data_IF_430778298865
#
_entry.id   IF_430778298865
#
_cell.length_a   1.000
_cell.length_b   1.000
_cell.length_c   1.000
_cell.angle_alpha   90.00
_cell.angle_beta   90.00
_cell.angle_gamma   90.00
#
_symmetry.space_group_name_H-M   'P 1'
#
loop_
_entity.id
_entity.type
_entity.pdbx_description
1 polymer ?
#
# COMPACT_ATOMS: atom_id res chain seq x y z
N UNK A 1 17.44 -13.74 -23.55
CA UNK A 1 17.28 -13.54 -22.20
C UNK A 1 15.74 -12.74 -21.73
N UNK A 2 14.92 -13.23 -20.82
CA UNK A 2 13.95 -12.77 -20.78
C UNK A 2 14.32 -11.56 -19.44
N UNK A 3 13.11 -10.56 -20.10
CA UNK A 3 13.72 -9.07 -19.18
C UNK A 3 13.25 -9.70 -17.61
N UNK A 4 14.34 -9.29 -16.64
CA UNK A 4 13.87 -9.12 -15.26
C UNK A 4 12.28 -9.46 -14.88
N UNK A 5 12.32 -10.02 -13.88
CA UNK A 5 11.00 -9.46 -13.25
C UNK A 5 10.56 -8.53 -12.68
N UNK A 6 9.73 -7.80 -12.51
CA UNK A 6 9.70 -6.26 -11.81
C UNK A 6 8.53 -6.61 -10.74
N UNK A 7 9.27 -6.44 -9.65
CA UNK A 7 8.51 -6.48 -8.08
C UNK A 7 8.06 -5.43 -7.43
N UNK A 8 6.72 -5.46 -7.68
CA UNK A 8 5.78 -4.08 -6.40
C UNK A 8 5.35 -4.75 -5.39
N UNK A 9 5.65 -4.21 -4.38
CA UNK A 9 5.19 -4.05 -3.30
C UNK A 9 4.11 -3.26 -2.58
N UNK A 10 3.02 -3.69 -2.88
CA UNK A 10 1.44 -2.82 -2.57
C UNK A 10 1.38 -2.60 -0.81
N UNK A 11 2.14 -1.79 -0.19
CA UNK A 11 1.54 -1.10 0.95
C UNK A 11 0.11 -0.88 1.46
N UNK A 12 -0.24 -0.16 -0.13
CA UNK A 12 -1.48 0.70 -0.21
C UNK A 12 -2.11 1.31 0.97
N UNK A 13 -3.44 1.12 1.70
CA UNK A 13 -3.43 1.78 2.75
C UNK A 13 -3.10 1.35 4.27
N UNK A 14 -2.52 -0.09 4.43
CA UNK A 14 -2.03 -0.84 5.41
C UNK A 14 -1.19 0.34 6.41
N UNK A 15 -0.77 1.15 6.50
CA UNK A 15 0.05 2.05 7.14
C UNK A 15 -1.29 2.91 8.27
N UNK A 16 -2.72 2.87 7.89
CA UNK A 16 -3.78 2.87 8.75
C UNK A 16 -3.53 4.41 9.29
N UNK A 17 -3.27 4.79 8.56
CA UNK A 17 -2.75 6.78 8.85
C UNK A 17 -1.63 7.22 9.14
N UNK A 18 -0.90 5.83 10.07
CA UNK A 18 0.42 6.50 10.75
C UNK A 18 1.74 6.22 9.99
N UNK A 19 2.26 7.60 10.23
CA UNK A 19 3.37 7.96 9.13
C UNK A 19 4.75 7.12 9.43
N UNK A 20 4.78 6.41 11.43
CA UNK A 20 5.61 5.55 11.42
C UNK A 20 5.36 4.09 10.80
N UNK A 21 4.48 3.66 10.82
CA UNK A 21 3.75 2.62 10.54
C UNK A 21 4.30 2.45 8.76
N UNK A 22 3.81 3.35 7.66
CA UNK A 22 4.44 3.80 6.97
C UNK A 22 5.73 3.25 6.25
N UNK A 23 6.95 4.02 7.19
CA UNK A 23 8.16 3.96 7.41
C UNK A 23 8.59 2.46 7.33
N UNK A 24 7.79 1.92 8.32
CA UNK A 24 7.97 0.29 8.35
C UNK A 24 7.86 -0.55 7.45
N UNK A 25 6.62 -0.28 6.50
CA UNK A 25 6.79 -1.35 5.67
C UNK A 25 7.56 -0.98 4.28
N UNK A 26 8.15 0.13 4.47
CA UNK A 26 9.24 0.73 3.37
C UNK A 26 10.75 -0.18 3.56
N UNK A 27 10.76 -0.39 5.25
CA UNK A 27 11.77 -1.18 6.09
C UNK A 27 11.79 -2.60 5.49
N UNK A 28 10.43 -3.25 5.53
CA UNK A 28 10.17 -4.26 5.43
C UNK A 28 9.98 -4.53 4.03
N UNK A 29 10.03 -4.09 2.87
CA UNK A 29 9.63 -4.52 1.46
C UNK A 29 11.33 -3.77 0.89
N UNK A 30 12.15 -3.09 1.35
CA UNK A 30 13.64 -2.72 1.51
C UNK A 30 14.68 -4.32 1.90
N UNK A 31 14.05 -4.76 3.01
CA UNK A 31 14.91 -6.06 3.79
C UNK A 31 14.10 -7.52 2.65
N UNK A 32 12.89 -6.90 2.12
CA UNK A 32 12.59 -8.41 0.91
C UNK A 32 13.26 -8.17 -0.40
N UNK A 33 13.97 -6.99 -0.64
CA UNK A 33 14.62 -6.88 -1.99
C UNK A 33 13.13 -6.73 -2.88
N UNK A 34 12.49 -6.22 -2.95
CA UNK A 34 11.67 -5.53 -4.02
C UNK A 34 11.74 -4.38 -4.82
N UNK A 35 11.79 -4.40 -5.94
CA UNK A 35 12.11 -3.13 -6.73
C UNK A 35 11.12 -1.99 -6.09
N UNK A 36 10.24 -1.91 -5.93
CA UNK A 36 8.71 -0.56 -5.76
C UNK A 36 8.16 -1.18 -4.62
N UNK A 37 7.88 -0.27 -3.62
CA UNK A 37 6.74 0.05 -2.62
C UNK A 37 6.00 1.33 -3.12
N UNK A 38 4.61 0.44 -3.59
CA UNK A 38 3.50 1.26 -3.49
C UNK A 38 2.69 1.71 -2.55
N UNK A 39 1.76 2.86 -2.72
CA UNK A 39 0.95 3.35 -1.65
C UNK A 39 -0.25 3.99 -2.70
N UNK A 40 -1.40 4.26 -1.93
CA UNK A 40 -2.38 4.70 -2.40
C UNK A 40 -2.85 5.78 -1.83
N UNK A 41 -2.87 6.69 -3.01
CA UNK A 41 -3.15 8.20 -2.38
C UNK A 41 -5.07 8.45 -3.27
N UNK A 42 -6.02 8.30 -2.05
CA UNK A 42 -7.48 9.09 -2.86
C UNK A 42 -7.50 9.86 -1.48
N UNK A 43 -8.68 10.63 -2.17
CA UNK A 43 -9.49 11.29 -0.95
C UNK A 43 -11.00 10.44 -1.09
N UNK A 44 -11.22 9.74 0.63
CA UNK A 44 -12.31 9.18 0.28
C UNK A 44 -14.05 9.39 -0.24
N UNK A 45 -13.44 10.86 0.30
CA UNK A 45 -15.20 11.28 -0.39
C UNK A 45 -15.24 11.70 -1.61
N UNK A 46 -14.33 11.52 -2.75
CA UNK A 46 -14.24 11.32 -4.33
C UNK A 46 -14.67 9.90 -4.65
N UNK A 47 -14.41 9.07 -3.78
CA UNK A 47 -14.62 7.23 -4.19
C UNK A 47 -15.73 6.94 -4.12
N UNK A 48 -16.18 6.65 -2.49
CA UNK A 48 -16.92 5.78 -1.42
C UNK A 48 -18.50 6.76 -1.42
N UNK A 49 -19.03 6.13 -1.52
CA UNK A 49 -20.28 6.17 -1.38
C UNK A 49 -20.76 6.29 -0.04
N UNK A 50 -21.74 7.45 0.65
CA UNK A 50 -22.25 7.04 1.73
C UNK A 50 -22.93 5.79 2.52
N UNK A 51 -22.80 5.33 2.14
CA UNK A 51 -23.41 4.03 2.56
C UNK A 51 -22.54 2.97 1.93
N UNK A 52 -21.42 2.91 1.85
CA UNK A 52 -20.38 1.60 1.41
C UNK A 52 -20.03 1.40 2.69
N UNK A 53 -20.13 0.12 3.28
CA UNK A 53 -19.69 -0.62 4.59
C UNK A 53 -17.96 -0.95 4.36
N UNK A 54 -17.47 -1.01 5.19
CA UNK A 54 -16.02 -1.11 5.14
C UNK A 54 -15.88 -2.21 5.23
N UNK A 55 -15.21 -3.10 4.70
CA UNK A 55 -14.69 -4.34 4.82
C UNK A 55 -14.44 -4.82 6.44
N UNK A 56 -14.89 -5.89 6.50
CA UNK A 56 -14.17 -5.94 7.96
C UNK A 56 -13.02 -6.20 8.63
N UNK A 57 -12.23 -6.29 7.39
CA UNK A 57 -10.55 -6.03 7.68
C UNK A 57 -9.87 -5.22 7.32
N UNK A 58 -10.56 -4.00 7.06
CA UNK A 58 -9.93 -2.37 6.78
C UNK A 58 -10.76 -1.77 8.15
#
# INVERSE_FOLDING_TARGET
>A
MRPPVLIIAEAGVNHNGSIALAKKLIDAAFDAGVDIVKFQTFKAANLVSKDAVKASYQ
#
